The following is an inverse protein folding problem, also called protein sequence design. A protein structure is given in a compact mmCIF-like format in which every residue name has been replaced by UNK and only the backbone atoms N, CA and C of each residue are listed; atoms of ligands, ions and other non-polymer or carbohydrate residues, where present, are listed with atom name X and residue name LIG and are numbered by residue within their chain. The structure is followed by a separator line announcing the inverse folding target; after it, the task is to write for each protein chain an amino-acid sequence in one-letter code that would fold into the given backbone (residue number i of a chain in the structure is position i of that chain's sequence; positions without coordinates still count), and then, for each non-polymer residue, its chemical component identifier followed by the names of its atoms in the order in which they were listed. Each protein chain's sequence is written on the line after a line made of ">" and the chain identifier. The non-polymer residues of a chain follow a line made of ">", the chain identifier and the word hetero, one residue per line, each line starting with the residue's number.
data_IF_047298733674
#
_entry.id   IF_047298733674
#
_cell.length_a   1.000
_cell.length_b   1.000
_cell.length_c   1.000
_cell.angle_alpha   90.00
_cell.angle_beta   90.00
_cell.angle_gamma   90.00
#
_symmetry.space_group_name_H-M   'P 1'
#
loop_
_entity.id
_entity.type
_entity.pdbx_description
1 polymer ?
#
# COMPACT_ATOMS: atom_id res chain seq x y z
N UNK A 1 -16.33 7.20 -23.33
CA UNK A 1 -15.49 8.20 -22.86
C UNK A 1 -15.02 7.67 -21.55
N UNK A 2 -13.77 6.78 -21.86
CA UNK A 2 -12.97 6.34 -20.45
C UNK A 2 -12.83 7.21 -19.32
N UNK A 3 -13.67 7.62 -17.96
CA UNK A 3 -13.57 8.48 -16.95
C UNK A 3 -12.27 7.67 -16.54
N UNK A 4 -11.31 8.69 -16.40
CA UNK A 4 -9.61 8.81 -16.11
C UNK A 4 -9.69 8.27 -14.53
N UNK A 5 -9.54 7.09 -14.32
CA UNK A 5 -9.87 6.64 -13.08
C UNK A 5 -8.37 6.94 -12.09
N UNK A 6 -8.67 7.61 -11.16
CA UNK A 6 -7.39 8.06 -10.32
C UNK A 6 -7.64 7.22 -8.85
N UNK A 7 -6.00 7.22 -8.12
CA UNK A 7 -6.42 7.09 -6.83
C UNK A 7 -5.24 7.52 -5.76
N UNK A 8 -5.40 8.11 -5.39
CA UNK A 8 -4.29 9.11 -4.65
C UNK A 8 -4.44 8.77 -3.03
N UNK A 9 -3.19 8.54 -2.13
CA UNK A 9 -3.19 8.68 -0.60
C UNK A 9 -3.88 10.13 -0.06
N UNK A 10 -4.75 10.06 1.03
CA UNK A 10 -5.48 10.96 1.30
C UNK A 10 -4.21 12.47 1.86
N UNK A 11 -4.46 13.39 2.08
CA UNK A 11 -3.85 14.42 2.26
C UNK A 11 -2.86 14.35 3.11
N UNK A 12 -3.39 14.15 4.37
CA UNK A 12 -2.62 13.91 5.77
C UNK A 12 -2.16 12.93 5.69
N UNK A 13 -2.11 11.69 4.77
CA UNK A 13 -1.28 10.33 4.95
C UNK A 13 -0.22 10.71 3.72
N UNK A 14 -0.57 10.99 2.88
CA UNK A 14 0.73 11.58 1.82
C UNK A 14 1.57 11.94 2.08
N UNK A 15 1.41 12.95 2.97
CA UNK A 15 2.06 14.23 4.26
C UNK A 15 2.76 13.21 4.72
N UNK A 16 2.72 11.80 5.44
CA UNK A 16 3.30 11.60 6.79
C UNK A 16 3.81 10.29 6.05
N UNK A 17 3.47 9.66 4.75
CA UNK A 17 4.36 8.73 4.04
C UNK A 17 5.47 9.07 3.44
N UNK A 18 5.44 10.54 2.74
CA UNK A 18 6.52 11.19 2.43
C UNK A 18 7.73 11.68 3.30
N UNK A 19 7.47 12.36 4.89
CA UNK A 19 8.37 12.10 5.46
C UNK A 19 9.20 10.97 6.42
N UNK A 20 8.11 10.05 6.50
CA UNK A 20 8.68 8.72 6.69
C UNK A 20 9.57 8.24 5.64
N UNK A 21 9.54 8.36 4.35
CA UNK A 21 10.58 8.10 3.63
C UNK A 21 11.43 9.07 3.35
N UNK A 22 11.82 10.14 3.65
CA UNK A 22 12.60 10.79 4.29
C UNK A 22 13.41 10.58 5.15
N UNK A 23 13.13 9.02 6.29
CA UNK A 23 13.95 9.27 7.17
C UNK A 23 13.56 7.38 7.16
N UNK A 24 14.25 6.99 5.80
CA UNK A 24 14.48 5.35 5.31
C UNK A 24 13.56 4.42 6.24
N UNK A 25 11.99 5.08 5.88
CA UNK A 25 10.80 4.66 6.16
C UNK A 25 10.99 2.67 7.21
N UNK A 26 10.76 1.94 7.39
CA UNK A 26 10.82 0.53 8.35
C UNK A 26 9.27 0.37 8.97
N UNK A 27 9.13 -1.05 8.66
CA UNK A 27 7.44 -1.60 8.76
C UNK A 27 8.15 -2.87 10.41
N UNK A 28 7.47 -2.42 11.08
CA UNK A 28 7.79 -3.93 12.12
C UNK A 28 6.81 -5.01 11.74
N UNK A 29 6.98 -6.46 11.53
CA UNK A 29 6.58 -7.60 11.31
C UNK A 29 6.80 -8.37 12.99
N UNK A 30 5.67 -8.68 12.90
CA UNK A 30 4.90 -9.27 14.23
C UNK A 30 4.60 -10.65 14.07
N UNK A 31 4.08 -11.86 14.65
CA UNK A 31 3.73 -13.11 14.01
C UNK A 31 2.21 -13.16 14.49
N UNK A 32 1.56 -12.39 15.33
CA UNK A 32 0.37 -12.18 15.59
C UNK A 32 -0.34 -11.21 14.15
N UNK A 33 0.73 -10.63 13.21
CA UNK A 33 0.76 -9.13 12.61
C UNK A 33 0.88 -8.25 12.91
N UNK A 34 1.10 -7.18 12.39
CA UNK A 34 1.02 -5.45 12.76
C UNK A 34 0.31 -4.41 12.02
N UNK A 35 0.03 -4.16 12.04
CA UNK A 35 -0.91 -2.46 11.45
C UNK A 35 0.47 -1.73 10.54
N UNK A 36 0.16 -1.75 8.88
CA UNK A 36 1.28 -0.50 8.64
C UNK A 36 1.18 0.64 9.07
N UNK A 37 2.11 1.50 9.56
CA UNK A 37 1.86 2.97 9.76
C UNK A 37 2.84 3.57 8.73
N UNK A 38 2.41 4.72 7.87
CA UNK A 38 1.19 5.28 8.18
C UNK A 38 -0.29 4.44 7.49
N UNK A 39 -0.54 4.47 8.04
CA UNK A 39 -2.16 4.15 7.03
C UNK A 39 -1.90 4.45 5.65
N UNK A 40 -2.23 3.51 4.76
CA UNK A 40 -3.10 3.22 3.50
C UNK A 40 -4.15 3.40 3.84
N UNK A 41 -4.60 4.85 3.05
CA UNK A 41 -5.78 5.49 3.37
C UNK A 41 -6.30 6.30 1.88
N UNK A 42 -7.02 5.94 0.88
CA UNK A 42 -7.07 6.07 -0.21
C UNK A 42 -8.33 7.02 -0.45
N UNK A 43 -8.14 7.98 -1.69
CA UNK A 43 -9.42 8.79 -2.10
C UNK A 43 -9.16 8.11 -3.90
N UNK A 44 -10.04 7.85 -4.11
CA UNK A 44 -10.95 7.31 -5.53
C UNK A 44 -12.13 8.17 -6.02
N UNK A 45 -11.32 8.31 -7.68
CA UNK A 45 -12.18 9.52 -8.44
C UNK A 45 -12.07 8.78 -9.84
N UNK A 46 -13.25 8.56 -10.08
CA UNK A 46 -13.63 7.94 -11.70
C UNK A 46 -13.54 7.59 -11.96
N UNK A 47 -14.25 6.85 -11.14
CA UNK A 47 -15.28 5.03 -11.17
C UNK A 47 -16.59 5.89 -11.81
N UNK A 48 -17.20 4.85 -12.77
CA UNK A 48 -18.74 4.57 -13.17
C UNK A 48 -19.49 4.21 -11.91
N UNK A 49 -20.45 5.33 -11.36
CA UNK A 49 -21.42 5.69 -10.14
C UNK A 49 -21.76 4.38 -9.98
N UNK A 50 -22.19 3.76 -11.23
CA UNK A 50 -23.31 2.45 -10.91
C UNK A 50 -22.89 1.04 -11.67
N UNK A 51 -21.78 0.75 -11.59
CA UNK A 51 -21.18 -0.09 -11.65
C UNK A 51 -20.04 -0.94 -10.25
N UNK A 52 -20.13 -1.92 -10.22
CA UNK A 52 -19.57 -2.87 -9.11
C UNK A 52 -17.88 -2.76 -9.17
N UNK A 53 -17.20 -2.71 -8.33
CA UNK A 53 -15.86 -2.39 -8.14
C UNK A 53 -15.35 -3.09 -6.39
N UNK A 54 -14.30 -3.97 -7.29
CA UNK A 54 -13.61 -4.49 -5.72
C UNK A 54 -12.38 -4.00 -5.55
N UNK A 55 -11.69 -3.16 -4.84
CA UNK A 55 -10.55 -3.49 -4.12
C UNK A 55 -9.69 -4.14 -3.44
N UNK A 56 -8.63 -4.18 -4.13
CA UNK A 56 -7.33 -5.16 -3.20
C UNK A 56 -6.13 -4.10 -3.12
N UNK A 57 -5.00 -4.77 -2.21
CA UNK A 57 -3.66 -4.58 -2.32
C UNK A 57 -2.57 -5.79 -1.96
N UNK A 58 -1.68 -5.60 -2.63
CA UNK A 58 -0.84 -6.04 -2.38
C UNK A 58 0.73 -5.64 -2.38
N UNK A 59 1.87 -6.01 -1.52
CA UNK A 59 3.09 -5.84 -1.77
C UNK A 59 4.25 -6.01 -2.65
N UNK A 60 4.99 -5.78 -3.25
CA UNK A 60 5.57 -6.43 -4.32
C UNK A 60 7.34 -5.98 -3.46
N UNK A 61 8.18 -6.33 -3.85
CA UNK A 61 9.39 -6.52 -3.62
C UNK A 61 10.03 -5.17 -4.80
N UNK A 62 10.52 -4.17 -3.90
CA UNK A 62 11.11 -3.09 -4.69
C UNK A 62 12.57 -3.51 -5.16
N UNK A 63 13.15 -4.99 -5.25
CA UNK A 63 14.55 -5.09 -6.03
C UNK A 63 14.32 -6.69 -5.31
N UNK A 64 15.93 -7.29 -5.57
CA UNK A 64 16.58 -8.51 -5.55
C UNK A 64 17.13 -8.35 -4.34
N UNK A 65 17.87 -7.72 -2.95
CA UNK A 65 18.20 -7.48 -2.16
C UNK A 65 18.05 -7.66 -0.82
N UNK A 66 19.05 -7.88 0.25
CA UNK A 66 18.87 -8.27 1.39
C UNK A 66 19.52 -6.80 2.45
N UNK A 67 18.52 -6.41 2.95
CA UNK A 67 18.94 -5.30 3.80
C UNK A 67 19.50 -5.90 5.09
N UNK A 68 20.47 -5.23 5.98
CA UNK A 68 21.17 -4.97 7.39
C UNK A 68 21.28 -3.89 7.94
N UNK A 69 21.04 -3.41 9.00
CA UNK A 69 21.30 -2.64 9.72
C UNK A 69 22.59 -2.90 10.74
N UNK A 70 23.72 -2.34 10.56
CA UNK A 70 25.32 -2.46 11.31
C UNK A 70 25.39 -1.50 11.65
N UNK A 71 25.67 -0.52 12.74
CA UNK A 71 26.68 0.23 13.45
C UNK A 71 25.81 1.62 13.05
N UNK A 72 24.73 1.70 12.75
CA UNK A 72 24.07 3.20 12.45
C UNK A 72 23.54 2.98 11.02
N UNK A 73 24.38 2.04 10.21
CA UNK A 73 24.15 2.23 8.38
C UNK A 73 23.37 1.27 7.80
N UNK A 74 22.53 1.14 6.59
CA UNK A 74 22.30 0.16 6.14
C UNK A 74 23.33 -0.25 5.13
N UNK A 75 23.35 -1.83 5.17
CA UNK A 75 24.16 -2.48 4.16
C UNK A 75 23.61 -3.64 3.31
N UNK A 76 23.33 -3.51 2.02
CA UNK A 76 23.08 -4.89 0.98
C UNK A 76 23.64 -5.78 0.73
N UNK A 77 22.68 -6.64 0.41
CA UNK A 77 23.79 -7.90 -0.17
C UNK A 77 22.67 -8.88 -0.90
N UNK A 78 23.21 -9.58 -2.00
CA UNK A 78 21.98 -9.47 -2.92
C UNK A 78 21.35 -11.02 -1.65
N UNK A 79 19.79 -10.94 -1.99
CA UNK A 79 19.09 -11.91 -1.52
C UNK A 79 19.25 -13.90 -1.88
N UNK A 80 19.41 -14.64 -0.94
CA UNK A 80 19.08 -15.79 -1.39
C UNK A 80 17.74 -16.85 -1.10
N UNK A 81 16.61 -15.49 -0.73
CA UNK A 81 15.54 -16.23 0.21
C UNK A 81 14.71 -16.14 -0.80
N UNK A 82 13.94 -17.30 -0.98
CA UNK A 82 12.42 -17.85 -2.05
C UNK A 82 11.42 -17.03 -2.04
N UNK A 83 11.24 -16.14 -3.35
CA UNK A 83 9.89 -15.37 -3.67
C UNK A 83 8.85 -15.98 -3.91
N UNK A 84 7.75 -16.22 -2.76
CA UNK A 84 6.72 -16.58 -2.88
C UNK A 84 5.91 -15.79 -3.56
N UNK A 85 5.11 -15.91 -4.20
CA UNK A 85 3.62 -14.85 -4.84
C UNK A 85 3.11 -13.85 -3.83
N UNK A 86 3.50 -12.37 -4.31
CA UNK A 86 2.50 -11.55 -3.36
C UNK A 86 0.98 -11.83 -3.25
N UNK A 87 0.71 -12.02 -1.56
CA UNK A 87 -0.27 -11.91 -1.40
C UNK A 87 -1.28 -11.11 -1.16
N UNK A 88 -2.58 -10.84 -2.35
CA UNK A 88 -3.48 -9.83 -2.76
C UNK A 88 -4.37 -10.27 -1.27
N UNK A 89 -4.51 -8.94 -0.50
CA UNK A 89 -5.59 -8.65 0.41
C UNK A 89 -6.60 -7.63 -0.05
N UNK A 90 -7.95 -8.26 -0.44
CA UNK A 90 -9.45 -7.78 -0.44
C UNK A 90 -9.96 -6.71 0.90
N UNK A 91 -10.07 -5.25 -0.12
CA UNK A 91 -10.54 -4.48 1.01
C UNK A 91 -11.87 -5.48 1.53
N UNK A 92 -11.89 -5.16 3.27
CA UNK A 92 -12.71 -5.90 3.91
C UNK A 92 -14.35 -5.34 3.31
N UNK A 93 -14.91 -4.43 2.83
CA UNK A 93 -16.20 -3.73 2.22
C UNK A 93 -16.53 -4.77 1.32
N UNK A 94 -15.53 -5.31 0.78
CA UNK A 94 -15.88 -6.42 -0.76
C UNK A 94 -16.70 -5.55 -1.93
N UNK A 95 -17.50 -6.31 -3.29
CA UNK A 95 -17.34 -5.28 -3.75
C UNK A 95 -18.45 -4.25 -3.40
N UNK A 96 -18.45 -2.86 -3.93
CA UNK A 96 -19.24 -1.73 -4.04
C UNK A 96 -19.56 -0.86 -5.55
N UNK A 97 -20.81 -0.52 -5.09
CA UNK A 97 -20.42 0.37 -6.32
C UNK A 97 -19.54 1.67 -6.66
N UNK A 98 -19.76 1.99 -7.71
CA UNK A 98 -18.53 3.09 -7.84
C UNK A 98 -18.40 4.40 -7.31
N UNK A 99 -19.94 4.65 -6.51
CA UNK A 99 -20.16 6.03 -5.99
C UNK A 99 -19.92 6.17 -4.34
N UNK A 100 -20.04 4.64 -4.45
CA UNK A 100 -19.48 4.28 -2.81
C UNK A 100 -18.07 4.10 -2.00
N UNK A 101 -17.36 3.90 -3.14
CA UNK A 101 -15.62 4.11 -3.54
C UNK A 101 -15.19 5.29 -3.43
N UNK A 102 -16.27 6.52 -4.08
CA UNK A 102 -15.74 7.73 -4.23
C UNK A 102 -16.44 8.67 -3.17
N UNK A 103 -17.30 8.03 -2.34
CA UNK A 103 -18.15 8.82 -1.22
C UNK A 103 -17.44 9.13 0.25
N UNK A 104 -16.09 8.51 0.14
CA UNK A 104 -15.75 8.59 1.36
C UNK A 104 -13.96 8.03 1.26
N UNK A 105 -13.43 7.57 2.25
CA UNK A 105 -11.81 6.97 2.30
C UNK A 105 -11.94 5.76 2.12
N UNK A 106 -11.27 4.74 0.97
CA UNK A 106 -10.99 3.05 1.18
C UNK A 106 -9.73 2.97 1.88
#
# INVERSE_FOLDING_TARGET
>A
MTSDISVSLTGDKDVLWKSCFEMDHEMMITVPGRRIFPLLEYEVKGLDPLKIYSMSAHFELVDEMKYRFVSGNWTQSPSTEDKGDPRIVFHRNGPQLGQNWMSGFA
#
